data_IF_457564034980
#
_entry.id   IF_457564034980
#
_cell.length_a   1.000
_cell.length_b   1.000
_cell.length_c   1.000
_cell.angle_alpha   90.00
_cell.angle_beta   90.00
_cell.angle_gamma   90.00
#
_symmetry.space_group_name_H-M   'P 1'
#
loop_
_entity.id
_entity.type
_entity.pdbx_description
1 polymer ?
#
# COMPACT_ATOMS: atom_id res chain seq x y z
N UNK A 1 21.28 2.62 -12.08
CA UNK A 1 20.83 4.15 -12.02
C UNK A 1 22.61 4.85 -11.76
N UNK A 2 22.51 5.75 -12.96
CA UNK A 2 23.97 6.14 -12.79
C UNK A 2 24.14 7.33 -11.22
N UNK A 3 24.88 7.31 -10.85
CA UNK A 3 25.42 8.70 -9.85
C UNK A 3 24.87 9.91 -9.72
N UNK A 4 24.75 10.21 -11.08
CA UNK A 4 24.83 11.69 -11.31
C UNK A 4 22.42 11.58 -11.30
N UNK A 5 21.80 10.61 -11.20
CA UNK A 5 20.70 10.30 -11.45
C UNK A 5 20.02 11.29 -9.55
N UNK A 6 19.31 11.95 -9.72
CA UNK A 6 18.81 12.52 -8.38
C UNK A 6 17.96 11.87 -7.78
N UNK A 7 17.68 11.67 -6.54
CA UNK A 7 16.27 10.63 -5.70
C UNK A 7 15.81 11.54 -4.74
N UNK A 8 14.56 11.18 -5.27
CA UNK A 8 13.53 12.04 -3.35
C UNK A 8 12.46 10.62 -2.96
N UNK A 9 12.41 10.76 -1.42
CA UNK A 9 11.55 9.74 -0.78
C UNK A 9 10.22 10.38 -0.95
N UNK A 10 8.91 10.04 -0.90
CA UNK A 10 7.70 11.11 -0.82
C UNK A 10 7.13 10.10 0.18
N UNK A 11 6.71 10.77 0.96
CA UNK A 11 5.64 10.06 2.16
C UNK A 11 4.60 10.79 2.60
N UNK A 12 3.13 9.78 1.41
CA UNK A 12 2.14 9.93 1.95
C UNK A 12 1.13 9.07 2.34
N UNK A 13 1.75 8.35 3.07
CA UNK A 13 1.07 6.61 3.73
C UNK A 13 0.64 6.33 2.66
N UNK A 14 -0.28 5.35 2.35
CA UNK A 14 -0.49 4.50 1.65
C UNK A 14 -0.68 5.20 0.23
N UNK A 15 -0.70 6.35 0.17
CA UNK A 15 -0.89 7.07 -1.40
C UNK A 15 0.49 7.36 -1.86
N UNK A 16 1.79 7.12 -1.10
CA UNK A 16 2.98 7.56 -1.16
C UNK A 16 3.63 7.21 -3.36
N UNK A 17 2.87 5.88 -3.53
CA UNK A 17 3.20 5.67 -4.69
C UNK A 17 2.47 6.86 -6.05
N UNK A 18 1.39 6.92 -5.65
CA UNK A 18 0.88 7.29 -6.31
C UNK A 18 1.10 8.92 -6.19
N UNK A 19 1.65 9.21 -4.96
CA UNK A 19 1.99 10.76 -4.99
C UNK A 19 3.02 11.04 -5.59
N UNK A 20 4.14 10.48 -5.47
CA UNK A 20 5.16 9.94 -6.65
C UNK A 20 5.48 10.13 -8.50
N UNK A 21 4.35 9.48 -8.40
CA UNK A 21 4.09 9.52 -10.13
C UNK A 21 3.26 11.19 -10.19
N UNK A 22 2.28 11.52 -9.14
CA UNK A 22 2.06 12.73 -9.79
C UNK A 22 3.09 13.90 -9.41
N UNK A 23 3.97 13.57 -8.88
CA UNK A 23 5.08 15.00 -8.54
C UNK A 23 6.29 14.89 -9.80
N UNK A 24 6.13 13.15 -10.21
CA UNK A 24 6.80 13.58 -11.50
C UNK A 24 6.18 13.46 -12.83
N UNK A 25 4.85 13.69 -13.02
CA UNK A 25 4.26 14.29 -13.96
C UNK A 25 3.86 16.01 -14.00
N UNK A 26 3.97 16.45 -12.48
CA UNK A 26 4.46 17.39 -12.63
C UNK A 26 5.69 18.06 -13.17
N UNK A 27 6.65 17.75 -12.52
CA UNK A 27 7.94 18.23 -13.30
C UNK A 27 7.96 17.97 -14.31
N UNK A 28 7.41 17.06 -15.13
CA UNK A 28 7.49 16.91 -16.66
C UNK A 28 7.07 18.10 -17.54
N UNK A 29 5.33 18.35 -16.74
CA UNK A 29 4.63 19.50 -17.23
C UNK A 29 5.42 21.14 -17.25
N UNK A 30 5.97 20.84 -16.05
CA UNK A 30 6.68 22.16 -15.62
C UNK A 30 7.96 22.49 -16.45
N UNK A 31 8.74 21.11 -17.18
CA UNK A 31 9.83 21.76 -18.24
C UNK A 31 11.32 21.14 -16.76
N UNK A 32 10.99 20.38 -15.87
CA UNK A 32 11.96 20.24 -15.11
C UNK A 32 13.00 19.23 -15.75
N UNK A 33 12.41 18.40 -16.13
CA UNK A 33 12.75 17.06 -16.22
C UNK A 33 12.06 16.43 -17.54
N UNK A 34 12.93 15.65 -18.30
CA UNK A 34 11.88 14.63 -19.25
C UNK A 34 11.61 13.55 -18.94
N UNK A 35 12.20 12.64 -18.30
CA UNK A 35 12.17 11.05 -17.82
C UNK A 35 12.50 11.34 -16.38
N UNK A 36 11.03 10.55 -15.79
CA UNK A 36 11.52 10.02 -14.27
C UNK A 36 10.95 8.86 -14.14
N UNK A 37 11.53 7.78 -12.95
CA UNK A 37 10.98 6.96 -12.51
C UNK A 37 10.32 7.36 -11.31
N UNK A 38 9.42 6.94 -11.22
CA UNK A 38 8.13 6.84 -10.13
C UNK A 38 7.91 5.49 -9.67
N UNK A 39 7.65 5.71 -8.46
CA UNK A 39 6.90 4.30 -7.43
C UNK A 39 6.80 4.54 -5.99
N UNK A 40 6.62 2.95 -6.06
CA UNK A 40 6.71 2.81 -4.35
C UNK A 40 7.05 1.64 -3.62
N UNK A 41 7.59 1.65 -2.96
CA UNK A 41 7.97 0.24 -2.42
C UNK A 41 7.63 0.18 -0.68
N UNK A 42 7.42 -0.98 -0.32
CA UNK A 42 6.97 -1.00 1.14
C UNK A 42 7.71 -2.84 1.60
N UNK A 43 8.12 -2.55 2.68
CA UNK A 43 8.35 -3.51 3.20
C UNK A 43 7.81 -4.18 4.86
N UNK A 44 6.27 -4.38 4.94
CA UNK A 44 5.78 -4.21 6.00
C UNK A 44 6.12 -5.67 6.88
N UNK A 45 6.97 -6.42 6.95
CA UNK A 45 7.14 -7.88 7.29
C UNK A 45 8.88 -7.14 7.83
N UNK A 46 9.54 -6.25 7.71
CA UNK A 46 10.15 -5.70 7.82
C UNK A 46 10.83 -4.35 8.75
N UNK A 47 9.49 -4.04 9.46
CA UNK A 47 9.48 -2.93 10.00
C UNK A 47 10.07 -2.87 11.18
N UNK A 48 11.16 -1.46 11.92
CA UNK A 48 11.72 -2.16 13.09
C UNK A 48 10.48 -1.58 14.28
N UNK A 49 11.17 -2.27 15.06
CA UNK A 49 10.46 -1.82 16.42
C UNK A 49 11.45 -0.76 16.44
N UNK A 50 10.54 1.03 17.12
CA UNK A 50 10.96 2.13 17.53
C UNK A 50 11.21 1.89 19.09
N UNK A 51 12.00 2.81 19.61
CA UNK A 51 12.20 2.89 20.95
C UNK A 51 12.20 4.47 21.37
N UNK A 52 10.95 5.41 22.30
CA UNK A 52 11.45 6.53 22.46
C UNK A 52 12.80 6.58 23.19
N UNK A 53 13.50 8.27 23.09
CA UNK A 53 14.45 9.28 23.49
C UNK A 53 13.94 8.88 25.11
N UNK A 54 14.75 8.49 25.80
CA UNK A 54 14.28 8.74 27.28
C UNK A 54 14.62 10.34 27.41
N UNK A 55 13.22 11.04 28.16
CA UNK A 55 13.61 12.76 28.22
C UNK A 55 14.20 13.24 29.28
N UNK A 56 14.42 12.71 30.04
CA UNK A 56 15.23 12.95 31.50
C UNK A 56 16.86 11.59 31.77
N UNK A 57 17.82 12.34 32.44
CA UNK A 57 18.78 11.93 32.57
C UNK A 57 17.86 10.59 33.68
N UNK A 58 18.75 9.13 33.45
CA UNK A 58 18.46 8.10 34.98
C UNK A 58 17.08 7.89 34.17
N UNK A 59 16.21 7.71 33.63
CA UNK A 59 15.25 7.74 33.04
C UNK A 59 15.15 6.19 33.54
N UNK A 60 13.45 5.95 33.77
CA UNK A 60 13.12 4.21 33.98
C UNK A 60 11.86 3.92 33.15
N UNK A 61 11.29 4.93 32.36
CA UNK A 61 10.40 4.99 31.34
C UNK A 61 10.50 4.89 29.51
N UNK A 62 10.77 3.88 28.63
CA UNK A 62 10.96 3.92 27.51
C UNK A 62 9.72 3.01 26.97
N UNK A 63 9.47 3.68 25.87
CA UNK A 63 7.96 3.07 25.06
C UNK A 63 8.71 2.44 23.73
N UNK A 64 8.16 1.34 23.37
CA UNK A 64 8.39 0.59 22.68
C UNK A 64 7.11 0.41 21.86
N UNK A 65 7.41 0.45 19.89
CA UNK A 65 5.70 0.60 19.11
C UNK A 65 6.58 -0.29 17.73
N UNK A 66 5.46 -1.08 17.41
CA UNK A 66 5.85 -1.07 16.35
C UNK A 66 5.66 -0.40 14.85
N UNK A 67 6.38 -0.19 14.36
CA UNK A 67 6.29 0.82 12.92
C UNK A 67 5.40 0.07 11.91
N UNK A 68 5.06 -1.37 11.87
CA UNK A 68 4.27 -2.34 10.81
C UNK A 68 3.13 -1.29 10.28
N UNK A 69 1.79 -1.21 11.21
CA UNK A 69 0.83 -0.56 10.98
C UNK A 69 0.14 0.13 12.10
N UNK A 70 0.04 1.49 11.80
CA UNK A 70 -1.25 2.57 13.02
C UNK A 70 -0.01 3.40 13.26
N UNK A 71 -0.71 4.30 14.01
CA UNK A 71 -0.40 5.26 14.93
C UNK A 71 0.67 4.70 16.09
N UNK A 72 1.75 5.89 16.36
CA UNK A 72 2.78 5.29 17.19
C UNK A 72 3.42 6.24 17.96
N UNK A 73 3.34 6.73 18.80
CA UNK A 73 3.98 7.83 19.76
C UNK A 73 2.60 9.09 19.70
N UNK A 74 1.59 8.52 20.11
CA UNK A 74 0.48 9.33 19.19
C UNK A 74 0.26 10.47 20.13
N UNK A 75 0.11 11.98 19.32
CA UNK A 75 0.38 12.94 20.32
C UNK A 75 -0.87 12.96 21.33
N UNK A 76 -1.19 13.37 22.61
CA UNK A 76 -2.39 13.66 23.28
C UNK A 76 -3.45 14.14 23.18
N UNK A 77 -2.88 15.74 22.48
CA UNK A 77 -3.98 16.34 21.63
C UNK A 77 -4.51 16.15 20.48
N UNK A 78 -3.78 15.32 19.81
CA UNK A 78 -4.30 15.34 18.48
C UNK A 78 -4.84 14.22 18.48
N UNK A 79 -5.01 13.57 19.29
CA UNK A 79 -6.36 12.08 19.87
C UNK A 79 -7.73 12.31 20.14
N UNK A 80 -7.38 13.53 20.85
CA UNK A 80 -8.54 13.86 21.79
C UNK A 80 -9.24 14.48 21.01
N UNK A 81 -8.61 15.27 19.91
CA UNK A 81 -9.35 16.25 19.27
C UNK A 81 -9.99 15.39 17.31
N UNK A 82 -9.35 14.35 17.07
CA UNK A 82 -9.55 13.88 16.03
C UNK A 82 -9.79 12.13 15.90
N UNK A 83 -9.21 11.70 17.17
CA UNK A 83 -9.78 10.21 17.71
C UNK A 83 -7.97 9.53 17.07
N UNK A 84 -8.28 8.56 17.47
CA UNK A 84 -7.13 7.74 17.32
C UNK A 84 -7.60 5.90 16.81
N UNK A 85 -8.70 6.14 15.78
CA UNK A 85 -9.35 4.88 15.25
C UNK A 85 -7.72 4.13 13.97
N UNK A 86 -7.84 2.86 14.31
CA UNK A 86 -7.30 1.96 13.86
C UNK A 86 -7.61 1.96 12.26
N UNK A 87 -6.91 1.70 11.30
CA UNK A 87 -7.59 1.56 9.68
C UNK A 87 -9.00 0.87 9.69
N UNK A 88 -9.24 -0.34 10.27
CA UNK A 88 -10.02 -1.16 10.38
C UNK A 88 -10.98 -0.56 10.97
N UNK A 89 -11.00 -0.07 12.46
CA UNK A 89 -12.04 0.95 12.74
C UNK A 89 -12.37 2.16 11.99
N UNK A 90 -11.87 2.68 11.22
CA UNK A 90 -12.26 3.83 10.06
C UNK A 90 -12.93 2.80 9.04
N UNK A 91 -12.99 1.78 8.53
CA UNK A 91 -13.71 0.80 8.05
C UNK A 91 -14.93 0.07 8.61
N UNK A 92 -15.11 0.29 9.38
CA UNK A 92 -16.62 0.15 10.58
C UNK A 92 -17.13 1.32 10.50
N UNK A 93 -16.40 2.55 10.99
CA UNK A 93 -17.18 3.67 10.81
C UNK A 93 -17.57 4.00 9.57
N UNK A 94 -17.11 4.17 8.51
CA UNK A 94 -17.53 4.02 7.08
C UNK A 94 -18.91 3.22 6.95
N UNK A 95 -18.87 1.82 7.32
CA UNK A 95 -19.95 0.62 7.26
C UNK A 95 -20.96 1.71 8.12
N UNK A 96 -20.98 1.79 9.38
CA UNK A 96 -22.19 2.31 9.96
C UNK A 96 -22.45 3.63 9.45
N UNK A 97 -21.45 4.41 8.89
CA UNK A 97 -21.95 5.53 8.20
C UNK A 97 -22.78 5.67 6.96
N UNK A 98 -22.57 4.82 6.42
CA UNK A 98 -23.20 4.33 4.83
C UNK A 98 -23.94 3.02 5.01
N UNK A 99 -24.61 2.23 5.78
CA UNK A 99 -25.11 1.55 5.94
C UNK A 99 -24.74 -0.30 5.51
N UNK A 100 -23.32 -0.17 5.24
CA UNK A 100 -22.94 -1.10 4.56
C UNK A 100 -22.64 -2.31 5.16
N UNK A 101 -23.57 -3.40 5.26
CA UNK A 101 -23.69 -4.74 6.30
C UNK A 101 -22.32 -5.77 5.66
N UNK A 102 -22.85 -6.46 6.57
CA UNK A 102 -21.34 -7.40 6.71
C UNK A 102 -21.39 -8.32 5.48
N UNK A 103 -22.64 -8.45 4.99
CA UNK A 103 -22.84 -9.57 4.11
C UNK A 103 -22.23 -9.20 2.63
N UNK A 104 -22.25 -7.67 2.58
CA UNK A 104 -21.88 -6.63 1.19
C UNK A 104 -20.53 -6.62 1.60
N UNK A 105 -19.99 -6.44 2.50
CA UNK A 105 -18.53 -6.56 2.63
C UNK A 105 -17.82 -8.10 2.08
N UNK A 106 -18.39 -8.80 2.81
CA UNK A 106 -17.85 -10.46 2.33
C UNK A 106 -18.48 -10.54 0.97
N UNK A 107 -19.36 -10.38 0.36
CA UNK A 107 -19.75 -10.40 -0.92
C UNK A 107 -18.83 -9.77 -1.58
N UNK A 108 -18.33 -8.83 -1.67
CA UNK A 108 -16.93 -7.80 -2.70
C UNK A 108 -15.95 -8.40 -2.66
N UNK A 109 -15.65 -8.78 -1.05
CA UNK A 109 -14.16 -9.63 -1.08
C UNK A 109 -14.12 -11.00 -1.19
N UNK A 110 -15.37 -11.72 -1.64
CA UNK A 110 -15.24 -12.96 -2.37
C UNK A 110 -15.42 -12.54 -4.08
N UNK A 111 -15.78 -11.35 -4.27
CA UNK A 111 -16.00 -11.36 -5.48
C UNK A 111 -14.48 -10.99 -5.95
N UNK A 112 -13.62 -10.23 -4.83
CA UNK A 112 -12.34 -9.56 -5.20
C UNK A 112 -11.09 -11.28 -5.48
N UNK A 113 -11.77 -11.76 -4.51
CA UNK A 113 -10.73 -13.44 -5.07
C UNK A 113 -11.03 -13.96 -5.93
N UNK A 114 -11.98 -13.89 -6.47
CA UNK A 114 -12.31 -14.81 -7.61
C UNK A 114 -11.97 -14.24 -9.01
N UNK A 115 -11.95 -12.54 -8.96
CA UNK A 115 -11.72 -11.89 -9.59
C UNK A 115 -9.63 -12.07 -10.04
N UNK A 116 -9.04 -11.94 -8.81
CA UNK A 116 -8.24 -12.40 -8.59
C UNK A 116 -7.46 -13.95 -9.51
N UNK A 117 -8.32 -14.79 -8.82
CA UNK A 117 -8.28 -15.93 -9.35
C UNK A 117 -7.98 -16.39 -10.91
N UNK A 118 -9.38 -16.14 -11.15
CA UNK A 118 -9.61 -15.57 -12.96
C UNK A 118 -8.36 -15.13 -13.72
N UNK A 119 -7.49 -13.78 -13.37
CA UNK A 119 -6.89 -13.14 -13.66
C UNK A 119 -5.87 -14.00 -14.13
N UNK A 120 -5.15 -14.13 -12.63
CA UNK A 120 -4.12 -15.31 -12.34
C UNK A 120 -4.44 -16.69 -13.67
N UNK A 121 -4.54 -17.32 -13.87
CA UNK A 121 -5.61 -17.93 -14.47
C UNK A 121 -4.97 -18.20 -16.28
N UNK A 122 -5.73 -16.51 -16.30
CA UNK A 122 -5.48 -15.77 -17.41
C UNK A 122 -4.20 -15.09 -18.23
N UNK A 123 -3.14 -15.45 -16.59
CA UNK A 123 -1.96 -14.46 -17.23
C UNK A 123 -1.83 -13.56 -17.50
N UNK A 124 -2.94 -12.73 -16.82
CA UNK A 124 -2.88 -11.07 -17.17
C UNK A 124 -2.33 -10.38 -16.61
N UNK A 125 -1.59 -10.47 -15.34
CA UNK A 125 -0.73 -9.97 -14.59
C UNK A 125 0.76 -10.32 -14.99
N UNK A 126 1.19 -11.28 -15.76
CA UNK A 126 2.41 -11.94 -16.50
C UNK A 126 3.30 -10.96 -17.06
N UNK A 127 2.89 -9.83 -17.96
CA UNK A 127 3.72 -8.78 -18.04
C UNK A 127 3.99 -7.32 -17.55
N UNK A 128 3.45 -7.41 -16.06
CA UNK A 128 3.58 -6.47 -15.23
C UNK A 128 4.31 -7.07 -13.87
N UNK A 129 4.64 -8.65 -13.25
CA UNK A 129 5.09 -8.91 -12.69
C UNK A 129 6.76 -9.10 -12.92
N UNK A 130 7.63 -8.54 -12.34
CA UNK A 130 9.06 -8.96 -12.19
C UNK A 130 9.08 -9.76 -11.32
N UNK A 131 9.46 -11.04 -11.52
CA UNK A 131 10.16 -11.80 -10.68
C UNK A 131 11.13 -11.13 -9.91
N UNK A 132 11.34 -11.73 -8.44
CA UNK A 132 12.32 -11.49 -7.58
C UNK A 132 13.02 -12.76 -6.91
N UNK A 133 14.28 -13.05 -7.35
CA UNK A 133 15.13 -14.14 -6.51
C UNK A 133 15.41 -13.65 -5.12
N UNK A 134 15.06 -14.58 -4.32
CA UNK A 134 15.08 -14.32 -2.54
C UNK A 134 15.60 -15.94 -2.11
N UNK A 135 17.19 -15.21 -1.66
CA UNK A 135 17.89 -16.23 -1.21
C UNK A 135 17.05 -17.44 0.07
N UNK A 136 17.78 -18.89 -0.75
CA UNK A 136 16.81 -20.00 -0.08
C UNK A 136 17.49 -20.22 0.91
N UNK A 137 16.76 -21.22 1.92
CA UNK A 137 17.51 -21.67 2.98
C UNK A 137 18.57 -22.47 3.00
N UNK A 138 19.08 -22.85 1.76
CA UNK A 138 20.22 -23.70 1.39
C UNK A 138 20.93 -22.46 0.65
N UNK A 139 22.46 -22.46 1.05
CA UNK A 139 23.64 -22.22 1.07
C UNK A 139 23.79 -21.65 -0.38
N UNK A 140 23.51 -20.63 -1.34
CA UNK A 140 23.99 -20.52 -2.77
C UNK A 140 22.85 -20.85 -3.85
N UNK A 141 21.73 -21.12 -3.34
CA UNK A 141 20.50 -21.66 -3.97
C UNK A 141 19.53 -20.25 -3.74
N UNK A 142 18.84 -19.90 -4.36
CA UNK A 142 17.72 -18.57 -4.55
C UNK A 142 16.51 -19.62 -5.56
N UNK A 143 15.52 -18.54 -4.97
CA UNK A 143 13.60 -19.09 -4.95
C UNK A 143 13.50 -17.88 -5.76
N UNK A 144 13.16 -17.89 -6.95
CA UNK A 144 12.26 -16.80 -7.71
C UNK A 144 10.71 -16.79 -6.83
N UNK A 145 10.39 -15.82 -6.84
CA UNK A 145 9.32 -15.25 -6.51
C UNK A 145 8.90 -14.65 -7.42
N UNK A 146 7.75 -14.93 -7.99
CA UNK A 146 6.77 -14.44 -9.32
C UNK A 146 5.10 -14.49 -9.03
N UNK A 147 4.54 -15.00 -8.43
CA UNK A 147 2.93 -15.06 -7.99
C UNK A 147 2.91 -14.06 -6.46
N UNK A 148 2.07 -13.42 -6.60
CA UNK A 148 1.14 -12.87 -5.57
C UNK A 148 0.90 -14.24 -4.66
N UNK A 149 1.22 -13.80 -2.85
CA UNK A 149 0.73 -14.79 -2.25
C UNK A 149 -0.13 -14.90 -1.79
N UNK A 150 -0.68 -13.87 -1.43
CA UNK A 150 -1.66 -13.37 -0.35
C UNK A 150 -3.08 -13.20 -1.15
N UNK A 151 -3.68 -13.61 -1.91
CA UNK A 151 -4.67 -14.21 -2.45
C UNK A 151 -4.84 -15.66 -2.60
N UNK A 152 -6.49 -15.98 -1.83
CA UNK A 152 -7.13 -16.91 -1.36
C UNK A 152 -7.68 -18.12 -1.79
N UNK A 153 -7.47 -18.48 -3.31
CA UNK A 153 -8.31 -18.96 -4.27
C UNK A 153 -9.77 -19.51 -4.10
N UNK A 154 -9.93 -20.62 -2.45
CA UNK A 154 -10.94 -21.40 -2.27
C UNK A 154 -11.62 -20.30 -1.47
N UNK A 155 -11.44 -18.86 -0.84
CA UNK A 155 -12.48 -17.80 -0.47
C UNK A 155 -13.36 -17.76 -0.87
N UNK A 156 -14.88 -17.92 -0.56
CA UNK A 156 -15.74 -17.63 -0.95
C UNK A 156 -16.94 -17.08 0.23
N UNK A 157 -17.91 -16.37 0.01
CA UNK A 157 -19.08 -15.85 0.80
C UNK A 157 -19.16 -16.88 1.86
N UNK A 158 -19.03 -18.06 1.54
CA UNK A 158 -19.83 -18.80 3.07
C UNK A 158 -18.40 -18.73 4.12
N UNK A 159 -17.39 -19.14 3.57
CA UNK A 159 -16.19 -18.99 4.24
C UNK A 159 -15.79 -17.64 5.23
N UNK A 160 -16.24 -16.45 4.29
CA UNK A 160 -15.63 -15.05 4.62
C UNK A 160 -17.20 -14.67 5.73
N UNK A 161 -18.17 -14.83 5.41
CA UNK A 161 -19.69 -14.77 6.48
C UNK A 161 -18.99 -15.73 8.20
N UNK A 162 -18.57 -16.52 8.09
CA UNK A 162 -18.01 -17.10 9.99
C UNK A 162 -16.90 -16.57 10.24
N UNK A 163 -16.22 -16.01 9.45
CA UNK A 163 -15.09 -14.89 10.05
C UNK A 163 -15.71 -14.01 11.12
N UNK A 164 -14.86 -14.08 12.12
CA UNK A 164 -15.40 -12.75 13.22
C UNK A 164 -14.94 -11.60 13.10
N UNK A 165 -15.61 -10.38 13.02
CA UNK A 165 -15.28 -9.21 13.43
C UNK A 165 -14.36 -8.60 13.94
N UNK A 166 -13.36 -7.75 13.55
CA UNK A 166 -12.46 -7.45 14.44
C UNK A 166 -12.32 -6.64 15.66
N UNK A 167 -13.45 -5.96 15.77
CA UNK A 167 -14.57 -5.01 16.32
C UNK A 167 -15.78 -5.50 17.06
N UNK A 168 -15.87 -5.36 18.12
CA UNK A 168 -17.17 -5.52 18.97
C UNK A 168 -18.19 -5.27 18.10
N UNK A 169 -19.29 -5.67 17.04
CA UNK A 169 -20.55 -5.00 16.48
C UNK A 169 -20.26 -4.24 15.25
N UNK A 170 -18.58 -4.77 15.04
CA UNK A 170 -17.82 -4.62 13.65
C UNK A 170 -18.45 -5.54 12.09
N UNK A 171 -18.09 -4.48 10.99
CA UNK A 171 -18.37 -4.98 9.78
C UNK A 171 -16.72 -5.56 9.15
N UNK A 172 -15.59 -4.96 9.82
CA UNK A 172 -14.85 -5.17 9.49
C UNK A 172 -14.27 -6.74 10.17
N UNK A 173 -13.43 -7.61 8.65
CA UNK A 173 -13.20 -9.43 9.22
C UNK A 173 -11.53 -9.34 8.74
N UNK A 174 -10.91 -9.86 8.74
CA UNK A 174 -9.61 -10.28 8.34
C UNK A 174 -9.39 -11.02 6.72
N UNK A 175 -10.96 -11.07 6.29
CA UNK A 175 -11.27 -11.48 5.13
C UNK A 175 -11.73 -10.39 4.34
N UNK A 176 -12.37 -9.51 4.70
CA UNK A 176 -12.63 -8.26 3.99
C UNK A 176 -11.83 -7.25 3.95
N UNK A 177 -11.17 -7.76 4.61
CA UNK A 177 -10.40 -5.86 4.94
C UNK A 177 -8.30 -7.06 4.21
N UNK A 178 -7.52 -5.70 3.40
CA UNK A 178 -6.24 -6.00 2.88
C UNK A 178 -5.56 -6.71 4.16
N UNK A 179 -4.33 -7.36 3.85
CA UNK A 179 -3.07 -8.06 4.68
C UNK A 179 -2.10 -6.98 4.96
N UNK A 180 -1.07 -7.47 5.62
CA UNK A 180 -0.17 -6.61 5.55
C UNK A 180 1.13 -6.95 4.39
N UNK A 181 1.40 -6.49 3.58
CA UNK A 181 2.19 -7.30 2.29
C UNK A 181 4.00 -6.60 2.24
N UNK A 182 4.47 -7.02 1.70
CA UNK A 182 5.65 -6.63 0.93
C UNK A 182 5.43 -6.69 -0.80
N UNK A 183 6.14 -4.97 -1.20
CA UNK A 183 6.03 -4.74 -2.25
C UNK A 183 7.05 -3.52 -3.18
N UNK A 184 7.08 -3.61 -4.36
CA UNK A 184 7.65 -2.61 -5.35
C UNK A 184 6.76 -2.36 -6.26
N UNK A 185 6.82 -1.14 -6.90
CA UNK A 185 5.91 -0.75 -8.34
C UNK A 185 6.80 0.31 -9.03
N UNK A 186 6.94 0.73 -9.85
CA UNK A 186 7.50 1.28 -10.61
C UNK A 186 7.07 1.53 -11.86
N UNK A 187 6.88 2.81 -12.61
CA UNK A 187 6.83 3.36 -13.79
C UNK A 187 7.36 4.13 -13.98
N UNK A 188 7.89 4.27 -15.78
CA UNK A 188 8.81 5.50 -16.36
C UNK A 188 8.14 5.87 -17.14
N UNK A 189 7.95 7.59 -16.39
CA UNK A 189 7.27 8.54 -17.06
C UNK A 189 8.27 9.18 -17.67
N UNK A 190 7.42 10.03 -19.03
CA UNK A 190 8.08 11.01 -19.32
C UNK A 190 7.26 11.75 -21.03
N UNK A 191 7.81 12.52 -21.26
CA UNK A 191 6.98 13.53 -22.45
C UNK A 191 7.25 13.12 -23.40
N UNK A 192 6.51 13.26 -24.53
CA UNK A 192 6.15 13.00 -25.83
C UNK A 192 7.13 12.64 -26.47
N UNK A 193 8.21 14.31 -26.49
CA UNK A 193 9.65 14.42 -27.44
C UNK A 193 10.39 13.50 -26.94
N UNK A 194 11.02 12.86 -25.90
CA UNK A 194 11.58 12.10 -25.27
C UNK A 194 11.42 10.60 -25.42
N UNK A 195 9.85 10.39 -25.60
CA UNK A 195 9.59 9.17 -25.95
C UNK A 195 9.94 8.80 -27.75
N UNK A 196 9.51 9.67 -28.54
CA UNK A 196 10.00 9.33 -29.78
C UNK A 196 11.32 9.52 -29.87
N UNK A 197 12.38 10.19 -29.22
CA UNK A 197 13.76 10.60 -29.27
C UNK A 197 14.44 8.90 -29.29
N UNK A 198 14.18 8.27 -28.09
CA UNK A 198 14.07 6.74 -27.79
C UNK A 198 13.52 5.70 -28.90
N UNK A 199 12.68 6.01 -29.04
CA UNK A 199 11.59 4.91 -29.69
C UNK A 199 10.94 4.19 -29.35
N UNK A 200 10.34 4.72 -27.65
CA UNK A 200 9.42 4.30 -27.07
C UNK A 200 7.99 4.74 -27.34
N UNK A 201 6.94 4.03 -26.91
CA UNK A 201 5.68 4.17 -27.84
C UNK A 201 4.99 4.58 -25.84
N UNK A 202 4.29 5.71 -25.71
CA UNK A 202 3.33 5.89 -24.58
C UNK A 202 2.24 4.26 -24.83
N UNK A 203 2.50 4.23 -22.74
CA UNK A 203 1.21 2.62 -22.69
C UNK A 203 0.46 3.66 -22.36
N UNK A 204 0.28 5.10 -21.75
CA UNK A 204 -1.03 5.98 -21.54
C UNK A 204 -0.40 7.10 -21.34
N UNK A 205 -1.50 7.97 -20.96
CA UNK A 205 -1.29 9.63 -20.75
C UNK A 205 -2.26 10.10 -19.58
N UNK A 206 -0.85 11.09 -18.37
CA UNK A 206 -1.64 11.22 -17.30
C UNK A 206 -2.46 12.76 -17.68
N UNK A 207 -3.85 12.41 -17.28
CA UNK A 207 -4.26 14.07 -17.85
C UNK A 207 -4.90 14.74 -16.57
N UNK A 208 -4.96 14.24 -15.53
CA UNK A 208 -5.01 15.24 -14.19
C UNK A 208 -5.00 14.44 -13.13
N UNK A 209 -4.88 15.08 -12.25
CA UNK A 209 -4.80 14.24 -10.48
C UNK A 209 -5.24 15.04 -9.47
N UNK A 210 -6.26 14.59 -8.23
CA UNK A 210 -6.52 15.50 -7.29
C UNK A 210 -6.16 15.05 -5.80
N UNK A 211 -6.14 15.68 -4.82
CA UNK A 211 -5.14 15.45 -3.46
C UNK A 211 -6.41 15.84 -2.58
N UNK A 212 -7.58 15.11 -1.91
CA UNK A 212 -8.71 15.65 -1.46
C UNK A 212 -8.41 14.96 0.57
N UNK A 213 -8.11 16.36 1.33
CA UNK A 213 -8.58 15.84 2.67
C UNK A 213 -9.99 15.27 3.21
N UNK A 214 -9.89 14.39 4.43
CA UNK A 214 -11.30 13.52 4.83
C UNK A 214 -10.64 13.88 6.45
N UNK A 215 -12.20 14.11 7.22
CA UNK A 215 -12.00 13.20 8.62
C UNK A 215 -11.02 12.39 8.87
N UNK A 216 -10.08 11.78 9.50
CA UNK A 216 -9.20 10.98 10.30
C UNK A 216 -9.90 9.54 10.56
N UNK A 217 -11.34 9.76 10.93
CA UNK A 217 -12.24 8.29 11.63
C UNK A 217 -12.79 8.07 10.45
N UNK A 218 -12.54 8.21 9.23
CA UNK A 218 -13.15 7.21 8.04
C UNK A 218 -12.23 6.86 6.61
#
# INVERSE_FOLDING_TARGET
LPMTVPGQTVNRLCASGLSAVIDAARAITCGEGRWYLAGGVESMSRAPLVISKAETAFSRSQEIADSTIGARFANPRLVQRYGNDSMPQTGDNLARLYDISREEADRFAAGSQSRYQAALLAGVLDDEIMAVDVPSARKGESRQVSVDEHPRAQSDFSALSRLKPLFEGGVVTAGNASGINDGAAALVLGNREIGLAHGVAPMARILSSAVVGVEPRI
#
